data_IF_042212253353
#
_entry.id   IF_042212253353
#
_cell.length_a   1.000
_cell.length_b   1.000
_cell.length_c   1.000
_cell.angle_alpha   90.00
_cell.angle_beta   90.00
_cell.angle_gamma   90.00
#
_symmetry.space_group_name_H-M   'P 1'
#
loop_
_entity.id
_entity.type
_entity.pdbx_description
1 polymer ?
#
# COMPACT_ATOMS: atom_id res chain seq x y z
N UNK A 1 48.37 33.71 -33.29
CA UNK A 1 47.36 34.48 -33.95
C UNK A 1 46.19 33.15 -34.29
N UNK A 2 45.22 34.02 -33.76
CA UNK A 2 44.15 33.30 -33.78
C UNK A 2 43.41 33.53 -34.94
N UNK A 3 43.08 32.49 -35.96
CA UNK A 3 41.91 31.95 -37.36
C UNK A 3 40.85 32.35 -36.88
N UNK A 4 40.04 33.02 -37.08
CA UNK A 4 38.15 32.54 -36.38
C UNK A 4 37.99 32.64 -38.08
N UNK A 5 37.41 31.47 -38.37
CA UNK A 5 36.64 30.71 -39.35
C UNK A 5 35.43 32.36 -39.51
N UNK A 6 34.90 32.73 -40.61
CA UNK A 6 33.99 33.98 -40.64
C UNK A 6 32.25 33.08 -40.98
N UNK A 7 31.31 33.34 -40.39
CA UNK A 7 30.11 32.86 -40.76
C UNK A 7 29.54 32.67 -41.86
N UNK A 8 30.22 32.44 -43.08
CA UNK A 8 29.99 32.75 -44.32
C UNK A 8 30.48 31.35 -44.86
N UNK A 9 31.47 30.82 -44.09
CA UNK A 9 32.21 29.22 -44.37
C UNK A 9 31.73 28.35 -43.72
N UNK A 10 31.00 28.75 -42.59
CA UNK A 10 29.70 27.30 -42.17
C UNK A 10 28.47 27.05 -43.27
N UNK A 11 27.68 27.97 -43.93
CA UNK A 11 26.44 28.04 -44.29
C UNK A 11 27.16 27.24 -45.96
N UNK A 12 28.07 26.99 -46.21
CA UNK A 12 27.93 26.58 -48.15
C UNK A 12 28.39 24.73 -47.97
N UNK A 13 28.01 23.90 -46.59
CA UNK A 13 28.58 22.76 -46.37
C UNK A 13 26.86 21.84 -46.28
N UNK A 14 25.56 22.74 -46.16
CA UNK A 14 24.68 21.81 -46.25
C UNK A 14 23.75 21.90 -47.40
N UNK A 15 23.87 21.46 -47.99
CA UNK A 15 23.72 21.26 -49.39
C UNK A 15 23.89 20.06 -50.06
N UNK A 16 23.73 18.91 -50.06
CA UNK A 16 23.53 17.76 -50.95
C UNK A 16 23.52 16.44 -49.62
N UNK A 17 22.43 16.14 -49.09
CA UNK A 17 22.06 14.80 -49.11
C UNK A 17 20.66 14.70 -49.29
N UNK A 18 20.01 14.70 -49.97
CA UNK A 18 18.27 14.81 -50.43
C UNK A 18 18.84 13.68 -50.84
N UNK A 19 18.09 12.51 -50.55
CA UNK A 19 17.17 11.23 -51.23
C UNK A 19 18.12 10.25 -50.59
N UNK A 20 17.21 9.53 -49.08
CA UNK A 20 17.30 8.04 -49.14
C UNK A 20 16.32 8.30 -47.62
N UNK A 21 15.01 8.11 -47.99
CA UNK A 21 14.06 8.19 -47.27
C UNK A 21 14.36 6.24 -46.69
N UNK A 22 14.69 5.92 -45.81
CA UNK A 22 15.09 4.00 -45.49
C UNK A 22 13.36 4.51 -44.34
N UNK A 23 12.63 3.66 -45.28
CA UNK A 23 11.27 3.01 -44.41
C UNK A 23 12.11 2.29 -43.50
N UNK A 24 12.34 2.81 -42.18
CA UNK A 24 12.25 2.51 -41.15
C UNK A 24 11.19 1.17 -40.74
N UNK A 25 10.90 0.33 -41.04
CA UNK A 25 9.77 -0.50 -40.74
C UNK A 25 9.47 -0.34 -39.10
N UNK A 26 8.45 0.51 -38.86
CA UNK A 26 7.70 0.71 -37.76
C UNK A 26 7.00 -0.87 -37.12
N UNK A 27 7.94 -1.80 -36.34
CA UNK A 27 7.62 -3.08 -36.24
C UNK A 27 8.20 -4.23 -35.59
N UNK A 28 9.49 -3.46 -34.99
CA UNK A 28 10.11 -4.21 -34.17
C UNK A 28 9.81 -4.42 -33.00
N UNK A 29 8.89 -5.16 -32.19
CA UNK A 29 8.62 -5.31 -31.18
C UNK A 29 10.07 -5.10 -30.39
N UNK A 30 10.11 -4.65 -29.45
CA UNK A 30 11.86 -5.24 -29.03
C UNK A 30 11.82 -6.17 -28.07
N UNK A 31 12.42 -6.81 -28.60
CA UNK A 31 12.28 -8.22 -27.51
C UNK A 31 12.71 -7.62 -26.16
N UNK A 32 12.09 -7.95 -25.09
CA UNK A 32 11.92 -7.96 -23.69
C UNK A 32 13.59 -8.56 -22.91
N UNK A 33 14.11 -7.70 -21.72
CA UNK A 33 15.60 -7.86 -21.71
C UNK A 33 15.07 -8.88 -20.40
N UNK A 34 15.80 -9.88 -20.51
CA UNK A 34 15.54 -11.15 -19.70
C UNK A 34 16.92 -10.86 -18.78
N UNK A 35 17.50 -10.14 -18.62
CA UNK A 35 19.06 -10.03 -18.11
C UNK A 35 19.10 -9.53 -16.55
N UNK A 36 17.65 -8.35 -16.07
CA UNK A 36 17.69 -7.70 -15.38
C UNK A 36 16.21 -7.39 -15.16
N UNK A 37 15.63 -7.75 -13.20
CA UNK A 37 14.13 -7.50 -13.07
C UNK A 37 14.90 -6.25 -11.62
N UNK A 38 14.09 -4.87 -11.87
CA UNK A 38 14.03 -4.45 -11.26
C UNK A 38 12.59 -3.61 -10.53
N UNK A 39 12.76 -3.97 -9.32
CA UNK A 39 11.23 -3.38 -8.43
C UNK A 39 11.38 -3.05 -7.23
N UNK A 40 10.10 -1.47 -7.28
CA UNK A 40 9.88 -0.93 -6.59
C UNK A 40 9.07 -0.93 -5.55
N UNK A 41 9.14 -1.28 -4.29
CA UNK A 41 7.63 -1.86 -3.59
C UNK A 41 7.79 -1.19 -2.30
N UNK A 42 6.87 -1.85 -1.26
CA UNK A 42 6.79 -1.66 -0.19
C UNK A 42 7.88 -2.71 0.92
N UNK A 43 8.18 -2.52 2.23
CA UNK A 43 9.54 -3.16 2.68
C UNK A 43 8.24 -5.31 2.77
N UNK A 44 9.19 -5.81 2.32
CA UNK A 44 9.19 -7.59 2.52
C UNK A 44 9.17 -7.78 1.65
N UNK A 45 8.60 -7.47 0.01
CA UNK A 45 9.22 -7.54 -1.65
C UNK A 45 10.54 -7.62 -1.63
N UNK A 46 11.33 -7.18 -1.05
CA UNK A 46 12.53 -6.96 -1.19
C UNK A 46 13.69 -7.89 -0.32
N UNK A 47 13.04 -9.06 -0.08
CA UNK A 47 13.54 -9.72 0.92
C UNK A 47 13.97 -10.76 0.64
N UNK A 48 15.16 -11.78 0.67
CA UNK A 48 16.12 -12.47 0.35
C UNK A 48 14.58 -13.84 0.62
N UNK A 49 13.71 -14.29 1.36
CA UNK A 49 12.37 -15.10 1.32
C UNK A 49 11.65 -15.27 -0.08
N UNK A 50 11.10 -13.75 -0.48
CA UNK A 50 10.96 -13.44 -1.23
C UNK A 50 11.35 -13.63 -2.90
N UNK A 51 12.94 -13.10 -3.10
CA UNK A 51 13.76 -12.84 -4.15
C UNK A 51 14.31 -14.44 -4.15
N UNK A 52 14.91 -14.52 -3.06
CA UNK A 52 16.06 -15.68 -3.44
C UNK A 52 15.77 -16.84 -4.37
N UNK A 53 14.29 -17.30 -4.14
CA UNK A 53 13.80 -18.95 -5.19
C UNK A 53 13.52 -18.13 -6.72
N UNK A 54 13.07 -16.77 -7.00
CA UNK A 54 12.99 -16.53 -8.06
C UNK A 54 14.82 -16.10 -9.10
N UNK A 55 15.75 -15.47 -7.64
CA UNK A 55 16.78 -15.62 -8.50
C UNK A 55 18.01 -16.79 -8.88
N UNK A 56 17.48 -18.06 -7.93
CA UNK A 56 17.81 -19.36 -7.84
C UNK A 56 16.93 -19.73 -9.65
N UNK A 57 16.00 -19.78 -10.23
CA UNK A 57 15.48 -19.82 -11.20
C UNK A 57 15.49 -19.12 -12.19
N UNK A 58 16.18 -18.04 -11.78
CA UNK A 58 16.80 -17.00 -12.94
C UNK A 58 18.41 -17.38 -13.30
N UNK A 59 19.47 -18.11 -12.83
CA UNK A 59 20.17 -17.73 -12.67
C UNK A 59 21.49 -16.49 -13.73
N UNK A 60 20.83 -16.37 -14.38
CA UNK A 60 21.54 -15.25 -15.75
C UNK A 60 21.26 -14.25 -15.51
N UNK A 61 20.09 -13.85 -14.72
CA UNK A 61 19.30 -12.13 -14.45
C UNK A 61 19.91 -11.68 -13.07
N UNK A 62 19.64 -10.82 -12.87
CA UNK A 62 20.11 -9.54 -11.55
C UNK A 62 18.70 -9.19 -11.96
N UNK A 63 18.20 -9.74 -10.16
CA UNK A 63 17.07 -9.38 -9.53
C UNK A 63 17.00 -8.46 -8.84
N UNK A 64 16.84 -7.10 -8.21
CA UNK A 64 16.82 -6.02 -7.82
C UNK A 64 15.84 -5.40 -7.17
N UNK A 65 15.23 -5.35 -6.14
CA UNK A 65 13.97 -4.95 -5.17
C UNK A 65 15.02 -3.88 -4.24
N UNK A 66 14.10 -2.29 -4.28
CA UNK A 66 14.01 -1.55 -3.57
C UNK A 66 12.62 -1.00 -2.72
N UNK A 67 12.98 -1.06 -1.29
CA UNK A 67 11.20 -0.86 -0.43
C UNK A 67 11.51 0.86 -0.48
N UNK A 68 10.23 1.66 -1.10
CA UNK A 68 9.82 3.10 -0.36
C UNK A 68 9.46 3.28 0.81
N UNK A 69 9.47 4.31 1.12
CA UNK A 69 8.75 4.97 2.50
C UNK A 69 7.49 5.32 2.49
N UNK A 70 7.27 5.52 1.10
CA UNK A 70 5.64 6.22 1.13
C UNK A 70 5.08 6.04 -0.58
N UNK A 71 3.53 5.89 -0.74
CA UNK A 71 3.26 5.56 -2.39
C UNK A 71 3.83 6.69 -3.03
N UNK A 72 3.60 8.23 -2.26
CA UNK A 72 3.86 9.21 -2.84
C UNK A 72 5.48 9.18 -3.47
N UNK A 73 6.47 8.50 -2.12
CA UNK A 73 7.71 8.87 -2.92
C UNK A 73 8.10 8.07 -4.14
N UNK A 74 7.47 6.81 -3.96
CA UNK A 74 7.64 5.35 -5.25
C UNK A 74 7.08 6.12 -6.35
N UNK A 75 6.17 7.21 -6.23
CA UNK A 75 5.35 7.11 -7.77
C UNK A 75 6.35 9.06 -8.30
N UNK A 76 6.99 9.44 -7.17
CA UNK A 76 7.49 10.72 -7.71
C UNK A 76 8.69 10.19 -8.65
N UNK A 77 9.45 9.00 -8.04
CA UNK A 77 10.33 8.17 -8.55
C UNK A 77 10.27 8.46 -9.92
N UNK A 78 9.10 7.77 -10.68
CA UNK A 78 8.80 7.52 -11.58
C UNK A 78 8.05 8.56 -12.65
N UNK A 79 8.08 9.53 -11.82
CA UNK A 79 7.46 11.18 -12.31
C UNK A 79 9.10 12.17 -12.57
N UNK A 80 9.86 11.29 -12.03
CA UNK A 80 11.20 12.24 -12.24
C UNK A 80 11.95 11.57 -13.49
N UNK A 81 11.26 10.51 -14.10
CA UNK A 81 11.83 9.73 -15.23
C UNK A 81 12.67 8.08 -15.14
N UNK A 82 12.31 8.02 -13.84
CA UNK A 82 12.68 6.48 -13.23
C UNK A 82 12.24 5.13 -14.07
N UNK A 83 11.04 5.86 -14.91
CA UNK A 83 10.44 4.37 -15.66
C UNK A 83 11.05 3.72 -16.46
N UNK A 84 12.27 4.50 -16.75
CA UNK A 84 13.51 3.45 -17.89
C UNK A 84 14.31 2.31 -16.60
N UNK A 85 13.92 2.32 -15.44
CA UNK A 85 15.05 2.20 -14.06
C UNK A 85 14.48 0.76 -13.63
N UNK A 86 13.25 0.97 -13.61
CA UNK A 86 12.20 -0.04 -12.90
C UNK A 86 10.98 -0.57 -13.68
N UNK A 87 11.03 -2.36 -13.76
CA UNK A 87 10.29 -3.00 -13.97
C UNK A 87 8.52 -3.21 -13.26
N UNK A 88 8.67 -3.38 -12.20
CA UNK A 88 7.54 -3.33 -11.14
C UNK A 88 7.45 -2.40 -10.66
N UNK A 89 6.14 -1.72 -10.02
CA UNK A 89 6.18 -0.88 -8.92
C UNK A 89 4.88 -1.35 -7.61
N UNK A 90 5.15 -1.65 -6.63
CA UNK A 90 3.76 -1.79 -5.49
C UNK A 90 3.40 -1.02 -5.23
N UNK A 91 2.13 -0.35 -5.27
CA UNK A 91 1.60 0.74 -4.45
C UNK A 91 0.07 0.29 -3.83
N UNK A 92 -0.36 1.22 -2.89
CA UNK A 92 -1.70 1.08 -2.68
C UNK A 92 -2.42 1.33 -3.65
N UNK A 93 -3.68 0.21 -4.27
CA UNK A 93 -4.74 0.16 -5.54
C UNK A 93 -5.26 1.95 -5.62
N UNK A 94 -5.15 2.98 -4.80
CA UNK A 94 -5.65 4.07 -5.49
C UNK A 94 -4.55 5.02 -6.36
N UNK A 95 -3.75 4.54 -5.97
CA UNK A 95 -2.49 5.08 -6.60
C UNK A 95 -2.19 4.61 -8.15
N UNK A 96 -2.37 3.33 -7.92
CA UNK A 96 -1.67 2.67 -9.61
C UNK A 96 -3.47 3.23 -10.29
N UNK A 97 -4.27 3.56 -9.71
CA UNK A 97 -5.63 3.38 -10.98
C UNK A 97 -5.48 5.02 -10.96
N UNK A 98 -5.89 5.80 -9.82
CA UNK A 98 -5.58 7.44 -9.77
C UNK A 98 -5.03 7.72 -10.55
N UNK A 99 -3.81 8.05 -10.34
CA UNK A 99 -2.59 8.41 -10.59
C UNK A 99 -1.31 7.88 -11.74
N UNK A 100 -1.15 6.63 -11.44
CA UNK A 100 -0.36 5.83 -12.01
C UNK A 100 -0.13 5.60 -13.60
N UNK A 101 -1.60 5.07 -13.33
CA UNK A 101 -2.46 4.52 -14.93
C UNK A 101 -2.79 5.46 -15.96
N UNK A 102 -3.25 7.15 -15.42
CA UNK A 102 -3.91 7.86 -16.31
C UNK A 102 -2.41 8.72 -16.72
N UNK A 103 -1.48 8.51 -15.68
CA UNK A 103 0.03 9.48 -16.04
C UNK A 103 0.52 8.59 -17.02
N UNK A 104 0.24 7.24 -17.73
CA UNK A 104 0.86 6.18 -18.20
C UNK A 104 2.56 5.81 -17.87
N UNK A 105 2.48 5.80 -16.23
CA UNK A 105 3.88 5.37 -15.42
C UNK A 105 3.72 4.12 -15.51
N UNK A 106 2.17 3.43 -15.49
CA UNK A 106 2.21 1.99 -15.36
C UNK A 106 1.59 1.32 -16.84
N UNK A 107 1.65 0.54 -17.18
CA UNK A 107 0.66 -0.50 -18.26
C UNK A 107 0.04 -1.62 -18.37
N UNK A 108 -1.03 -1.74 -18.91
CA UNK A 108 -2.09 -2.70 -18.47
C UNK A 108 -1.31 -4.24 -18.54
N UNK A 109 -1.86 -5.13 -18.01
CA UNK A 109 -1.19 -6.33 -17.84
C UNK A 109 -2.21 -7.41 -18.33
N UNK A 110 -1.46 -8.65 -19.31
CA UNK A 110 -2.65 -9.41 -19.94
C UNK A 110 -3.78 -10.22 -19.04
N UNK A 111 -4.85 -9.78 -19.73
CA UNK A 111 -5.95 -10.37 -18.81
C UNK A 111 -6.10 -12.15 -18.92
N UNK A 112 -5.34 -12.24 -20.29
CA UNK A 112 -5.93 -13.78 -20.51
C UNK A 112 -4.57 -14.65 -19.49
N UNK A 113 -3.89 -13.83 -19.46
CA UNK A 113 -2.51 -14.84 -18.43
C UNK A 113 -2.89 -14.34 -17.22
N UNK A 114 -3.43 -12.93 -16.45
CA UNK A 114 -3.83 -13.13 -14.84
C UNK A 114 -5.27 -12.93 -14.29
N UNK A 115 -6.22 -13.33 -15.44
CA UNK A 115 -7.21 -13.44 -14.76
C UNK A 115 -8.02 -15.06 -14.41
N UNK A 116 -6.84 -16.19 -14.29
CA UNK A 116 -6.84 -17.20 -13.38
C UNK A 116 -6.99 -17.39 -12.18
N UNK A 117 -5.53 -15.85 -11.98
CA UNK A 117 -5.17 -15.98 -10.51
C UNK A 117 -6.33 -15.59 -9.24
N UNK A 118 -7.34 -14.22 -10.08
CA UNK A 118 -8.26 -14.18 -9.28
C UNK A 118 -9.40 -14.89 -8.76
N UNK A 119 -9.43 -15.96 -10.16
CA UNK A 119 -10.16 -17.08 -9.71
C UNK A 119 -10.01 -18.01 -8.17
N UNK A 120 -8.47 -18.03 -7.55
CA UNK A 120 -8.62 -18.71 -6.88
C UNK A 120 -8.20 -17.71 -5.29
N UNK A 121 -8.12 -16.36 -5.62
CA UNK A 121 -8.07 -15.23 -4.55
C UNK A 121 -9.61 -15.51 -3.67
N UNK A 122 -9.22 -14.80 -2.16
CA UNK A 122 -10.23 -14.79 -1.04
C UNK A 122 -11.67 -14.14 -2.28
N UNK A 123 -12.91 -14.60 -2.00
CA UNK A 123 -13.93 -13.95 -2.64
C UNK A 123 -14.15 -12.34 -2.95
N UNK A 124 -13.52 -11.76 -1.74
CA UNK A 124 -13.47 -9.99 -2.06
C UNK A 124 -12.21 -9.47 -3.93
N UNK A 125 -11.83 -10.60 -3.27
CA UNK A 125 -10.53 -10.24 -4.92
C UNK A 125 -11.13 -11.16 -5.84
N UNK A 126 -12.10 -12.35 -5.45
CA UNK A 126 -12.37 -12.77 -7.16
C UNK A 126 -13.22 -12.26 -7.82
N UNK A 127 -13.53 -12.74 -9.24
CA UNK A 127 -14.59 -12.18 -10.06
C UNK A 127 -15.15 -10.85 -10.16
N UNK A 128 -15.78 -9.92 -10.72
CA UNK A 128 -14.06 -8.87 -11.24
C UNK A 128 -13.97 -8.32 -10.21
N UNK A 129 -12.53 -8.23 -9.52
CA UNK A 129 -11.90 -7.30 -8.74
C UNK A 129 -11.93 -6.11 -9.20
N UNK A 130 -12.82 -4.77 -9.06
CA UNK A 130 -12.95 -3.33 -9.96
C UNK A 130 -11.54 -2.75 -9.66
N UNK A 131 -10.83 -2.82 -8.27
CA UNK A 131 -9.77 -2.07 -7.66
C UNK A 131 -8.67 -2.13 -8.63
N UNK A 132 -8.44 -3.34 -9.19
CA UNK A 132 -6.93 -3.66 -10.17
C UNK A 132 -7.34 -3.05 -11.49
N UNK A 133 -8.53 -2.90 -12.01
CA UNK A 133 -8.69 -2.76 -13.07
C UNK A 133 -9.06 -0.80 -12.99
N UNK A 134 -8.60 -0.09 -14.50
CA UNK A 134 -8.71 1.20 -14.48
C UNK A 134 -10.44 1.33 -15.13
N UNK A 135 -10.59 2.60 -15.56
CA UNK A 135 -12.28 2.82 -16.17
C UNK A 135 -12.22 2.29 -17.88
N UNK A 136 -10.94 2.35 -18.27
CA UNK A 136 -11.05 1.64 -19.58
C UNK A 136 -11.30 0.06 -19.71
N UNK A 137 -10.98 -0.55 -18.35
CA UNK A 137 -11.41 -2.37 -18.16
C UNK A 137 -10.25 -2.60 -18.27
N UNK A 138 -8.94 -2.00 -18.60
CA UNK A 138 -7.80 -2.87 -18.30
C UNK A 138 -7.26 -3.21 -17.01
N UNK A 139 -6.60 -4.34 -16.99
CA UNK A 139 -6.06 -5.36 -16.00
C UNK A 139 -4.69 -4.17 -15.79
N UNK A 140 -4.56 -3.21 -14.33
CA UNK A 140 -3.09 -2.51 -14.07
C UNK A 140 -2.56 -3.11 -13.17
N UNK A 141 -2.44 -4.07 -12.22
CA UNK A 141 -1.99 -4.88 -11.25
C UNK A 141 -2.37 -6.11 -10.62
N UNK A 142 -1.56 -6.48 -10.01
CA UNK A 142 -2.36 -8.20 -8.85
C UNK A 142 -2.42 -7.54 -7.71
N UNK A 143 -3.69 -7.91 -7.13
CA UNK A 143 -3.75 -7.53 -5.41
C UNK A 143 -2.76 -8.87 -4.47
N UNK A 144 -2.25 -8.17 -3.63
CA UNK A 144 -1.41 -8.97 -2.85
C UNK A 144 -1.56 -8.96 -1.01
N UNK A 145 -0.68 -8.35 -0.54
CA UNK A 145 -0.92 -7.80 0.69
C UNK A 145 -2.35 -7.30 1.10
N UNK A 146 -3.31 -7.26 2.29
CA UNK A 146 -4.42 -6.28 2.21
C UNK A 146 -4.53 -6.20 3.92
N UNK A 147 -5.18 -5.38 4.20
CA UNK A 147 -5.61 -5.63 5.60
C UNK A 147 -6.64 -4.36 6.04
N UNK A 148 -7.46 -4.72 6.87
CA UNK A 148 -8.25 -3.68 7.68
C UNK A 148 -7.46 -2.92 8.48
N UNK A 149 -7.41 -1.72 8.95
CA UNK A 149 -7.01 -0.29 9.56
C UNK A 149 -8.02 0.67 10.10
N UNK A 150 -7.42 0.70 11.26
CA UNK A 150 -8.23 1.43 12.15
C UNK A 150 -7.42 1.36 13.50
N UNK A 151 -8.09 0.96 14.37
CA UNK A 151 -6.91 0.76 15.77
C UNK A 151 -6.74 -0.26 16.40
N UNK A 152 -5.70 -0.35 17.75
CA UNK A 152 -5.79 -1.71 18.31
C UNK A 152 -6.28 -1.38 19.75
N UNK A 153 -6.55 -2.54 20.61
CA UNK A 153 -6.85 -2.48 21.75
C UNK A 153 -6.54 -3.83 22.44
N UNK A 154 -6.17 -3.56 23.85
CA UNK A 154 -5.85 -5.34 24.84
C UNK A 154 -7.72 -5.06 25.01
N UNK A 155 -8.05 -6.56 24.71
CA UNK A 155 -9.46 -7.14 25.38
C UNK A 155 -9.40 -7.56 26.52
N UNK A 156 -8.49 -7.72 27.08
CA UNK A 156 -8.26 -8.01 28.61
C UNK A 156 -9.15 -6.77 29.20
N UNK A 157 -8.64 -5.64 29.37
CA UNK A 157 -9.23 -4.59 29.55
C UNK A 157 -10.35 -3.73 28.74
N UNK A 158 -10.40 -3.49 27.80
CA UNK A 158 -11.67 -3.37 26.67
C UNK A 158 -12.34 -4.12 25.67
N UNK A 159 -12.78 -4.58 26.28
CA UNK A 159 -14.03 -6.00 25.30
C UNK A 159 -14.23 -5.97 23.78
N UNK A 160 -13.66 -6.90 22.79
CA UNK A 160 -13.54 -6.67 21.48
C UNK A 160 -15.39 -6.24 21.04
N UNK A 161 -16.28 -6.52 21.69
CA UNK A 161 -17.66 -6.16 21.49
C UNK A 161 -17.53 -4.23 21.59
N UNK A 162 -17.47 -3.78 22.94
CA UNK A 162 -17.24 -2.64 23.44
C UNK A 162 -16.30 -1.74 22.30
N UNK A 163 -15.17 -2.29 22.03
CA UNK A 163 -14.20 -1.69 20.91
C UNK A 163 -15.20 -1.49 19.67
N UNK A 164 -15.62 -2.54 19.16
CA UNK A 164 -16.37 -2.17 18.04
C UNK A 164 -17.98 -1.27 18.19
N UNK A 165 -18.41 -1.53 19.14
CA UNK A 165 -19.43 -0.76 19.29
C UNK A 165 -19.37 0.94 19.13
N UNK A 166 -18.14 0.99 20.37
CA UNK A 166 -17.76 2.67 20.52
C UNK A 166 -16.86 3.01 19.25
N UNK A 167 -15.98 2.39 18.64
CA UNK A 167 -15.58 2.67 17.90
C UNK A 167 -14.88 3.52 17.69
N UNK A 168 -14.29 5.04 16.69
CA UNK A 168 -13.75 6.18 17.12
C UNK A 168 -13.86 7.12 18.49
N UNK A 169 -15.74 6.70 18.57
CA UNK A 169 -15.73 7.57 19.75
C UNK A 169 -14.90 7.18 21.60
N UNK A 170 -14.43 5.83 21.37
CA UNK A 170 -13.41 5.38 22.07
C UNK A 170 -12.38 6.54 22.57
N UNK A 171 -12.09 6.88 21.81
CA UNK A 171 -10.66 8.17 21.58
C UNK A 171 -11.31 9.14 22.27
N UNK A 172 -12.20 9.09 22.13
CA UNK A 172 -12.77 10.82 22.53
C UNK A 172 -13.33 10.20 24.49
N UNK A 173 -13.49 9.81 24.47
CA UNK A 173 -14.14 9.07 26.46
C UNK A 173 -12.92 9.79 27.19
N UNK A 174 -13.52 10.43 28.22
CA UNK A 174 -12.88 11.22 29.33
C UNK A 174 -12.13 9.73 29.97
N UNK A 175 -12.35 9.21 30.00
CA UNK A 175 -11.98 7.54 30.90
C UNK A 175 -10.84 7.00 30.21
N UNK A 176 -10.66 7.53 29.15
CA UNK A 176 -9.26 6.95 28.19
C UNK A 176 -8.10 7.90 28.36
N UNK A 177 -8.33 9.22 28.99
CA UNK A 177 -7.70 10.04 28.52
C UNK A 177 -6.47 9.03 29.54
N UNK A 178 -4.79 9.62 28.97
CA UNK A 178 -3.72 9.00 29.57
C UNK A 178 -3.78 7.62 29.30
N UNK A 179 -4.81 6.95 28.74
CA UNK A 179 -5.12 5.49 28.48
C UNK A 179 -4.47 4.84 27.16
N UNK A 180 -4.08 5.80 25.75
CA UNK A 180 -3.96 5.28 25.04
C UNK A 180 -2.90 6.22 24.35
N UNK A 181 -1.88 4.73 22.99
CA UNK A 181 -1.36 6.12 22.55
C UNK A 181 -2.12 6.38 21.03
N UNK A 182 -0.92 7.06 20.18
CA UNK A 182 -1.42 7.29 18.78
C UNK A 182 -0.02 6.96 17.61
N UNK A 183 -0.18 6.26 17.31
CA UNK A 183 0.80 5.58 16.00
C UNK A 183 0.70 6.69 14.97
N UNK A 184 1.68 7.49 15.04
CA UNK A 184 1.78 8.53 13.96
C UNK A 184 2.61 8.49 12.62
N UNK A 185 1.68 7.24 11.75
CA UNK A 185 1.05 6.98 10.20
C UNK A 185 0.66 8.17 9.75
N UNK A 186 1.39 9.48 8.96
CA UNK A 186 0.87 10.61 8.71
C UNK A 186 -0.27 10.71 7.37
N UNK A 187 -0.41 9.55 6.72
CA UNK A 187 -1.81 9.40 5.87
C UNK A 187 -2.72 9.02 6.34
N UNK A 188 -2.61 7.65 7.21
CA UNK A 188 -3.19 6.68 8.00
C UNK A 188 -3.73 7.68 9.04
N UNK A 189 -3.24 8.33 9.89
CA UNK A 189 -3.74 9.67 10.98
C UNK A 189 -4.80 10.08 10.68
N UNK A 190 -4.60 10.83 9.00
CA UNK A 190 -5.29 11.68 8.39
C UNK A 190 -6.86 11.21 8.34
N UNK A 191 -6.72 10.18 7.50
CA UNK A 191 -8.01 9.11 7.19
C UNK A 191 -8.82 8.86 8.43
N UNK A 192 -7.87 8.05 9.65
CA UNK A 192 -8.39 7.62 10.49
C UNK A 192 -9.13 9.10 11.58
N UNK A 193 -7.94 10.17 11.41
CA UNK A 193 -8.86 11.50 12.10
C UNK A 193 -9.81 12.31 11.72
N UNK A 194 -10.37 11.75 10.28
CA UNK A 194 -11.94 12.24 9.29
C UNK A 194 -12.33 11.06 9.75
N UNK A 195 -12.54 10.07 9.69
CA UNK A 195 -13.32 9.49 10.40
C UNK A 195 -13.86 9.36 11.66
N UNK A 196 -12.87 9.65 12.93
CA UNK A 196 -13.18 10.12 14.21
C UNK A 196 -14.03 11.42 14.14
N UNK A 197 -13.84 12.34 12.92
CA UNK A 197 -14.37 13.79 13.57
C UNK A 197 -15.54 13.26 12.67
N UNK A 198 -16.12 12.32 12.38
CA UNK A 198 -17.51 11.65 11.48
C UNK A 198 -17.46 12.53 10.33
N UNK A 199 -15.89 12.84 9.32
CA UNK A 199 -15.97 13.25 8.56
C UNK A 199 -15.54 12.15 7.45
N UNK A 200 -16.32 12.10 5.82
CA UNK A 200 -15.37 11.45 4.67
C UNK A 200 -14.47 11.90 4.61
N UNK A 201 -13.56 11.45 4.34
CA UNK A 201 -12.02 11.48 4.14
C UNK A 201 -11.75 11.59 2.64
N UNK A 202 -12.15 11.28 1.89
CA UNK A 202 -12.30 11.25 0.31
C UNK A 202 -13.34 12.55 -0.75
N UNK A 203 -13.75 13.00 0.54
CA UNK A 203 -14.67 14.35 -0.11
C UNK A 203 -13.54 15.67 -0.01
N UNK A 204 -14.21 16.62 -0.68
CA UNK A 204 -13.77 18.00 0.20
C UNK A 204 -13.91 18.00 1.61
N UNK A 205 -13.41 18.67 2.42
CA UNK A 205 -13.43 19.15 3.82
C UNK A 205 -13.18 20.55 4.08
N UNK A 206 -13.99 21.54 3.92
CA UNK A 206 -13.70 22.84 3.92
C UNK A 206 -14.85 23.54 4.96
N UNK A 207 -14.40 24.95 5.54
CA UNK A 207 -14.84 25.54 6.34
C UNK A 207 -15.22 24.75 7.54
N UNK A 208 -16.16 24.70 7.94
CA UNK A 208 -16.82 24.40 9.18
C UNK A 208 -16.31 23.22 9.58
N UNK A 209 -16.17 21.71 9.04
CA UNK A 209 -15.74 20.61 8.60
C UNK A 209 -13.74 20.48 9.02
N UNK A 210 -13.28 21.75 8.64
CA UNK A 210 -12.17 21.62 8.56
C UNK A 210 -11.28 21.83 10.65
N UNK A 211 -12.71 22.95 11.15
CA UNK A 211 -12.91 23.29 11.90
C UNK A 211 -13.10 21.62 13.20
N UNK A 212 -13.78 21.13 12.42
CA UNK A 212 -14.86 19.67 13.07
C UNK A 212 -12.94 18.65 13.50
N UNK A 213 -12.21 19.10 12.41
CA UNK A 213 -11.13 18.14 12.43
C UNK A 213 -9.76 18.46 12.91
N UNK A 214 -9.96 19.59 13.08
CA UNK A 214 -8.98 20.26 14.27
C UNK A 214 -9.25 20.26 16.16
N UNK A 215 -10.34 20.26 15.89
CA UNK A 215 -11.01 20.40 17.19
C UNK A 215 -10.69 18.62 17.52
N UNK A 216 -11.20 17.78 16.82
CA UNK A 216 -11.16 16.50 17.12
C UNK A 216 -9.45 15.55 17.61
N UNK A 217 -8.63 16.48 16.26
CA UNK A 217 -7.28 16.16 16.17
C UNK A 217 -6.76 16.23 17.51
N UNK A 218 -7.00 17.98 17.57
CA UNK A 218 -6.19 18.53 19.10
C UNK A 218 -6.98 17.51 20.09
N UNK A 219 -7.57 17.01 20.29
CA UNK A 219 -8.84 16.35 21.42
C UNK A 219 -8.10 15.01 21.80
N UNK A 220 -7.87 14.02 20.63
CA UNK A 220 -7.38 12.74 20.12
C UNK A 220 -6.08 12.90 20.72
N UNK A 221 -4.92 14.24 20.46
CA UNK A 221 -3.62 13.99 20.84
C UNK A 221 -3.58 14.66 22.00
N UNK A 222 -4.10 15.35 22.75
CA UNK A 222 -4.19 15.85 24.16
C UNK A 222 -4.49 14.84 24.39
N UNK A 223 -5.45 13.81 24.46
CA UNK A 223 -5.51 12.79 25.28
C UNK A 223 -5.07 11.69 25.48
N UNK A 224 -3.80 12.00 24.39
CA UNK A 224 -2.85 10.42 24.30
C UNK A 224 -1.70 10.62 25.18
N UNK A 225 -1.11 9.31 25.43
CA UNK A 225 -0.24 9.31 26.79
C UNK A 225 1.44 9.17 26.29
N UNK A 226 0.85 8.55 24.80
CA UNK A 226 2.07 8.35 23.60
C UNK A 226 1.61 8.45 21.99
N UNK A 227 2.77 9.19 21.94
CA UNK A 227 2.79 9.55 19.98
C UNK A 227 4.07 9.05 19.72
N UNK A 228 4.01 7.98 18.66
CA UNK A 228 5.24 7.59 18.42
C UNK A 228 4.89 6.95 17.16
N UNK A 229 5.38 6.80 16.05
CA UNK A 229 5.86 6.15 14.71
C UNK A 229 6.95 5.20 14.73
N UNK A 230 7.36 4.24 15.82
CA UNK A 230 7.63 3.26 16.03
C UNK A 230 7.01 1.94 16.70
N UNK A 231 6.73 1.19 15.98
CA UNK A 231 5.42 0.24 16.19
C UNK A 231 6.05 -0.60 17.40
N UNK A 232 6.96 -0.97 17.74
CA UNK A 232 7.83 -1.74 18.52
C UNK A 232 7.43 -1.03 19.66
N UNK A 233 8.33 -0.08 19.94
CA UNK A 233 7.66 1.28 21.33
C UNK A 233 5.70 1.06 21.52
N UNK A 234 5.31 1.12 20.32
CA UNK A 234 3.45 1.40 20.75
C UNK A 234 3.24 0.19 21.04
N UNK A 235 3.35 -1.27 20.55
CA UNK A 235 3.21 -2.50 20.83
C UNK A 235 3.44 -2.72 22.34
N UNK A 236 4.94 -2.49 22.88
CA UNK A 236 5.63 -2.97 24.25
C UNK A 236 4.78 -1.55 25.51
N UNK A 237 4.19 -0.65 24.71
CA UNK A 237 3.49 0.21 26.09
C UNK A 237 1.66 -0.63 26.44
N UNK A 238 1.46 -0.79 25.01
CA UNK A 238 0.34 -1.85 25.21
C UNK A 238 0.23 -3.13 25.85
N UNK A 239 1.09 -4.20 25.33
CA UNK A 239 1.82 -5.58 26.49
C UNK A 239 1.91 -5.23 27.54
N UNK A 240 2.47 -4.34 28.39
CA UNK A 240 2.80 -3.79 29.70
C UNK A 240 1.87 -3.16 30.40
N UNK A 241 0.57 -2.83 29.67
CA UNK A 241 -0.28 -2.18 30.29
C UNK A 241 -0.25 -0.42 30.84
N UNK A 242 1.03 0.11 30.10
CA UNK A 242 1.05 1.35 30.31
C UNK A 242 -0.26 2.13 29.45
N UNK A 243 -0.58 1.38 28.13
CA UNK A 243 -1.88 2.08 27.47
C UNK A 243 -3.21 1.02 27.73
N UNK A 244 -3.93 0.98 26.95
CA UNK A 244 -5.36 0.41 26.88
C UNK A 244 -5.35 -0.11 25.11
N UNK A 245 -5.40 0.79 24.65
CA UNK A 245 -5.49 0.97 23.44
C UNK A 245 -4.14 1.98 22.57
N UNK A 246 -4.35 1.73 21.13
CA UNK A 246 -3.29 2.64 19.91
C UNK A 246 -4.59 3.14 19.39
N UNK A 247 -4.60 4.43 18.25
CA UNK A 247 -5.31 4.89 17.67
C UNK A 247 -3.92 4.62 16.63
N UNK A 248 -4.74 4.74 15.35
CA UNK A 248 -4.43 4.06 14.25
C UNK A 248 -3.41 2.78 14.08
N UNK A 249 -4.17 1.56 13.90
CA UNK A 249 -3.52 0.41 13.96
C UNK A 249 -4.59 -0.62 12.86
N UNK A 250 -3.93 -2.31 12.19
CA UNK A 250 -4.85 -2.75 12.23
C UNK A 250 -4.10 -4.24 12.49
N UNK A 251 -4.42 -5.35 11.33
CA UNK A 251 -3.94 -6.84 11.92
C UNK A 251 -2.68 -6.63 11.54
N UNK A 252 -2.37 -5.99 10.46
CA UNK A 252 -0.19 -6.16 10.64
C UNK A 252 0.10 -5.15 11.84
N UNK A 253 -0.09 -4.58 12.23
CA UNK A 253 0.65 -3.65 13.86
C UNK A 253 0.35 -4.53 14.67
N UNK A 254 -1.04 -5.28 14.77
CA UNK A 254 -1.12 -6.26 16.13
C UNK A 254 -0.41 -7.40 15.98
N UNK A 255 -0.18 -7.93 14.80
CA UNK A 255 0.31 -9.39 14.35
C UNK A 255 1.76 -9.89 15.00
N UNK A 256 2.53 -9.12 15.20
CA UNK A 256 3.90 -9.01 15.79
C UNK A 256 3.20 -9.68 17.44
N UNK A 257 2.78 -9.16 18.37
CA UNK A 257 2.24 -9.43 19.17
C UNK A 257 1.80 -10.93 20.02
N UNK A 258 0.57 -10.99 18.77
CA UNK A 258 -0.17 -12.10 18.31
C UNK A 258 0.21 -13.12 17.99
N UNK A 259 1.64 -13.40 17.17
CA UNK A 259 1.95 -14.34 17.00
C UNK A 259 3.53 -14.66 17.81
N UNK A 260 3.17 -13.52 18.93
CA UNK A 260 4.13 -14.16 20.35
C UNK A 260 2.91 -14.84 21.25
N UNK A 261 2.12 -14.97 21.04
CA UNK A 261 1.26 -15.94 21.61
C UNK A 261 -0.04 -14.72 22.19
N UNK A 262 0.19 -13.61 22.58
CA UNK A 262 -0.90 -12.36 22.93
C UNK A 262 -2.16 -12.18 22.12
N UNK A 263 -2.55 -13.23 22.06
CA UNK A 263 -4.17 -13.31 21.06
C UNK A 263 -5.28 -12.25 21.91
N UNK A 264 -5.20 -11.49 23.08
CA UNK A 264 -5.72 -10.06 23.80
C UNK A 264 -5.20 -9.22 23.14
N UNK A 265 -4.43 -8.74 22.47
CA UNK A 265 -3.75 -7.68 21.57
C UNK A 265 -4.64 -7.89 20.50
N UNK A 266 -5.57 -6.92 19.85
CA UNK A 266 -6.66 -7.21 18.53
C UNK A 266 -6.79 -5.73 18.35
N UNK A 267 -6.47 -5.97 16.85
CA UNK A 267 -7.12 -4.77 16.07
C UNK A 267 -8.62 -5.05 16.16
N UNK A 268 -9.21 -4.02 15.79
CA UNK A 268 -10.81 -3.06 16.03
C UNK A 268 -11.41 -2.45 14.92
N UNK A 269 -11.94 -2.93 13.49
CA UNK A 269 -12.93 -2.27 12.70
C UNK A 269 -14.27 -1.99 13.50
N UNK A 270 -14.48 -0.24 13.34
CA UNK A 270 -15.69 -0.11 13.99
C UNK A 270 -16.89 -0.82 13.20
N UNK A 271 -18.34 -1.16 14.03
CA UNK A 271 -19.18 -1.60 13.54
C UNK A 271 -20.20 -0.67 12.41
N UNK A 272 -19.40 0.98 12.75
CA UNK A 272 -20.40 2.05 12.11
C UNK A 272 -19.39 3.31 11.85
N UNK A 273 -19.62 3.76 10.59
CA UNK A 273 -18.83 5.22 10.95
C UNK A 273 -19.04 6.12 9.56
N UNK A 274 -18.76 7.21 9.26
CA UNK A 274 -19.34 8.23 8.41
C UNK A 274 -18.99 7.86 7.10
N UNK A 275 -18.97 7.02 6.55
CA UNK A 275 -18.59 6.72 4.89
C UNK A 275 -18.97 5.39 4.73
N UNK A 276 -20.61 5.77 4.25
CA UNK A 276 -21.51 4.48 3.90
C UNK A 276 -21.71 4.05 5.32
N UNK A 277 -22.01 4.30 6.17
CA UNK A 277 -21.82 3.72 7.34
C UNK A 277 -20.69 2.48 8.03
N UNK A 278 -19.80 2.23 7.14
CA UNK A 278 -18.43 1.63 7.85
C UNK A 278 -17.53 2.49 8.28
N UNK A 279 -16.84 1.69 9.62
CA UNK A 279 -16.34 2.56 10.03
C UNK A 279 -14.22 2.42 10.14
N UNK A 280 -14.55 1.61 9.44
CA UNK A 280 -12.82 1.19 9.00
C UNK A 280 -12.05 1.46 7.46
N UNK A 281 -10.91 1.11 7.44
CA UNK A 281 -10.44 1.84 5.80
C UNK A 281 -9.91 -0.03 5.82
N UNK A 282 -9.67 -0.11 4.62
CA UNK A 282 -9.18 -1.47 4.29
C UNK A 282 -7.85 -0.86 3.02
N UNK A 283 -6.48 -1.28 3.21
CA UNK A 283 -5.56 -0.91 2.35
C UNK A 283 -5.34 -2.71 1.50
N UNK A 284 -5.11 -1.70 -0.09
CA UNK A 284 -4.81 -3.25 -0.69
C UNK A 284 -3.60 -2.68 -1.48
N UNK A 285 -2.21 -3.61 -1.43
CA UNK A 285 -1.19 -3.43 -2.58
C UNK A 285 -1.49 -4.14 -3.75
N UNK A 286 -1.29 -3.02 -4.79
CA UNK A 286 -1.47 -3.45 -6.04
C UNK A 286 0.31 -3.76 -6.57
N UNK A 287 0.80 -4.92 -7.05
CA UNK A 287 1.79 -5.25 -8.14
C UNK A 287 1.57 -4.58 -9.57
N UNK A 288 2.04 -3.47 -10.23
CA UNK A 288 2.15 -3.09 -11.56
C UNK A 288 3.14 -3.16 -12.18
N UNK A 289 3.09 -3.34 -13.33
CA UNK A 289 4.13 -3.54 -14.56
C UNK A 289 4.17 -1.62 -14.98
N UNK A 290 5.46 -1.29 -14.26
CA UNK A 290 5.96 0.25 -14.71
C UNK A 290 6.13 0.33 -16.70
N UNK A 291 5.69 1.39 -17.33
CA UNK A 291 5.59 1.68 -18.62
C UNK A 291 7.55 1.90 -18.92
N UNK A 292 8.04 0.95 -18.64
CA UNK A 292 9.43 0.98 -18.55
C UNK A 292 9.55 0.85 -20.52
N UNK A 293 10.25 1.53 -21.41
CA UNK A 293 10.39 2.07 -22.57
C UNK A 293 11.28 1.20 -23.37
N UNK A 294 12.45 0.29 -22.18
CA UNK A 294 12.97 -1.16 -22.09
C UNK A 294 12.43 -2.12 -21.33
N UNK A 295 11.48 -3.07 -21.23
CA UNK A 295 10.98 -3.52 -20.10
C UNK A 295 11.50 -4.88 -19.94
N UNK A 296 11.37 -5.25 -18.77
CA UNK A 296 11.85 -7.00 -18.79
C UNK A 296 11.01 -7.44 -18.89
N UNK A 297 10.55 -8.90 -19.55
CA UNK A 297 10.42 -10.16 -19.48
C UNK A 297 10.00 -10.59 -18.17
N UNK A 298 10.99 -10.76 -17.33
CA UNK A 298 10.47 -11.07 -16.29
C UNK A 298 9.84 -10.75 -15.32
N UNK A 299 9.38 -9.71 -15.33
CA UNK A 299 8.09 -8.95 -14.87
C UNK A 299 6.65 -9.42 -14.37
N UNK A 300 6.66 -9.79 -15.73
CA UNK A 300 5.05 -10.67 -15.45
C UNK A 300 5.36 -12.13 -15.26
N UNK A 301 6.68 -12.49 -15.12
CA UNK A 301 7.17 -14.12 -14.57
C UNK A 301 6.86 -13.96 -13.47
N UNK A 302 7.11 -12.53 -12.49
CA UNK A 302 7.35 -12.33 -11.37
C UNK A 302 6.04 -12.35 -10.73
N UNK A 303 5.39 -11.76 -11.38
CA UNK A 303 4.02 -11.57 -10.87
C UNK A 303 3.39 -12.70 -11.27
N UNK A 304 3.81 -13.85 -11.76
CA UNK A 304 3.08 -14.91 -11.68
C UNK A 304 3.23 -15.69 -10.34
N UNK A 305 5.07 -15.53 -10.32
CA UNK A 305 5.46 -16.21 -9.42
C UNK A 305 5.68 -16.26 -8.19
N UNK A 306 4.98 -14.68 -7.75
CA UNK A 306 4.53 -14.49 -6.34
C UNK A 306 2.93 -14.90 -6.38
N UNK A 307 2.19 -15.78 -6.99
CA UNK A 307 1.39 -16.63 -6.99
C UNK A 307 1.48 -18.06 -6.28
N UNK A 308 2.49 -18.46 -6.30
CA UNK A 308 2.71 -19.80 -5.84
C UNK A 308 2.63 -19.52 -4.29
N UNK A 309 2.36 -20.73 -3.58
CA UNK A 309 1.84 -21.02 -2.39
C UNK A 309 3.31 -20.89 -1.30
N UNK A 310 4.45 -21.12 -1.48
CA UNK A 310 5.48 -20.78 -0.63
C UNK A 310 5.97 -19.38 -0.33
N UNK A 311 5.64 -18.60 -1.84
CA UNK A 311 6.19 -17.17 -2.09
C UNK A 311 4.98 -16.72 -1.65
N UNK A 312 3.80 -16.61 -1.64
CA UNK A 312 2.10 -16.04 -1.21
C UNK A 312 2.82 -15.82 -0.27
N UNK A 313 2.78 -17.02 0.68
CA UNK A 313 3.74 -17.31 2.07
C UNK A 313 4.22 -16.22 2.89
N UNK A 314 5.93 -16.13 1.40
CA UNK A 314 7.00 -15.24 1.85
C UNK A 314 6.39 -13.91 2.02
N UNK A 315 5.73 -13.29 1.01
CA UNK A 315 4.76 -11.95 0.95
C UNK A 315 4.35 -11.76 1.95
N UNK A 316 3.36 -12.58 2.55
CA UNK A 316 2.24 -12.43 3.69
C UNK A 316 3.10 -11.98 4.76
N UNK A 317 4.99 -12.34 4.93
CA UNK A 317 5.49 -12.28 6.06
C UNK A 317 6.33 -10.83 6.17
N UNK A 318 6.61 -10.22 6.49
CA UNK A 318 7.35 -8.70 6.25
C UNK A 318 8.03 -8.41 8.00
N UNK A 319 9.27 -8.37 7.75
CA UNK A 319 10.10 -7.91 9.21
C UNK A 319 9.46 -8.01 10.42
N UNK A 320 9.26 -9.46 10.29
CA UNK A 320 8.29 -9.94 12.03
C UNK A 320 6.52 -9.58 12.11
N UNK A 321 6.14 -9.41 10.80
CA UNK A 321 4.63 -8.72 11.05
C UNK A 321 4.14 -9.85 9.92
N UNK A 322 2.90 -10.58 10.29
CA UNK A 322 2.17 -10.85 9.15
C UNK A 322 1.10 -10.55 8.70
N UNK A 323 0.62 -10.21 7.56
CA UNK A 323 -0.67 -9.55 6.63
C UNK A 323 -1.20 -10.62 5.81
N UNK A 324 -2.34 -11.02 5.92
CA UNK A 324 -3.52 -11.49 5.45
C UNK A 324 -2.72 -11.25 3.57
N UNK A 325 -3.03 -11.91 2.51
CA UNK A 325 -2.73 -12.12 1.09
C UNK A 325 -3.33 -12.41 0.29
N UNK A 326 -4.00 -11.93 -0.44
CA UNK A 326 -5.09 -12.14 -1.32
C UNK A 326 -5.34 -13.42 -1.51
N UNK A 327 -4.34 -14.29 -2.74
CA UNK A 327 -4.07 -15.29 -2.33
C UNK A 327 -4.51 -16.67 -1.38
N UNK A 328 -5.07 -16.13 0.19
CA UNK A 328 -5.30 -17.33 0.50
C UNK A 328 -6.55 -17.73 0.23
N UNK A 329 -7.30 -17.51 -0.84
CA UNK A 329 -8.71 -18.28 -1.55
C UNK A 329 -7.98 -19.67 -1.70
N UNK A 330 -6.89 -19.49 -2.51
CA UNK A 330 -5.98 -20.72 -2.58
C UNK A 330 -6.11 -21.79 -1.56
N UNK A 331 -6.61 -22.92 -1.31
CA UNK A 331 -6.41 -23.80 -0.31
C UNK A 331 -4.59 -24.29 -0.11
N UNK A 332 -4.23 -23.90 -1.36
CA UNK A 332 -2.86 -24.58 -1.46
C UNK A 332 -2.13 -23.59 -0.92
N UNK A 333 -2.21 -22.26 -1.10
CA UNK A 333 -2.08 -21.10 0.08
C UNK A 333 -2.11 -21.04 1.50
N UNK A 334 -3.75 -21.67 1.51
CA UNK A 334 -4.36 -21.32 3.11
C UNK A 334 -3.35 -22.46 3.95
N UNK A 335 -3.28 -23.30 3.51
CA UNK A 335 -2.41 -24.67 3.65
C UNK A 335 -0.67 -24.14 4.26
N UNK A 336 -0.21 -22.78 3.99
CA UNK A 336 1.26 -22.76 4.28
C UNK A 336 1.43 -21.83 5.64
N UNK A 337 0.12 -21.66 5.71
CA UNK A 337 -0.23 -21.09 6.74
C UNK A 337 -0.47 -22.09 8.03
N UNK A 338 0.08 -22.06 9.64
CA UNK A 338 -0.24 -22.62 11.21
C UNK A 338 -1.67 -22.02 11.76
N UNK A 339 -2.19 -22.36 12.57
CA UNK A 339 -2.68 -21.78 13.04
C UNK A 339 -2.35 -20.71 14.43
N UNK A 340 -1.07 -20.50 14.70
CA UNK A 340 -0.39 -18.98 15.19
C UNK A 340 -0.35 -18.02 14.43
N UNK A 341 0.32 -18.30 13.34
CA UNK A 341 0.12 -17.13 12.22
C UNK A 341 -0.94 -16.66 11.40
N UNK A 342 -2.30 -17.87 11.21
CA UNK A 342 -3.46 -17.49 10.68
C UNK A 342 -4.30 -15.96 12.32
N UNK A 343 -3.81 -16.81 13.29
CA UNK A 343 -4.46 -16.64 14.40
C UNK A 343 -3.82 -15.31 14.53
N UNK A 344 -2.64 -14.51 14.49
CA UNK A 344 -1.92 -13.86 14.46
C UNK A 344 -2.61 -12.57 13.45
N UNK A 345 -2.78 -13.05 12.07
CA UNK A 345 -3.78 -11.70 11.33
C UNK A 345 -5.24 -11.92 11.31
N UNK A 346 -5.54 -12.16 12.67
CA UNK A 346 -7.62 -12.67 13.01
C UNK A 346 -7.91 -13.07 12.01
N UNK A 347 -7.31 -14.15 11.21
CA UNK A 347 -8.03 -15.06 10.09
C UNK A 347 -9.69 -15.43 10.50
N UNK A 348 -10.03 -15.18 11.91
CA UNK A 348 -11.21 -15.41 12.26
C UNK A 348 -12.54 -14.45 11.89
N UNK A 349 -12.05 -13.60 12.04
CA UNK A 349 -12.97 -12.02 11.92
C UNK A 349 -12.94 -11.43 10.43
N UNK A 350 -11.72 -11.13 9.55
CA UNK A 350 -11.03 -10.57 8.85
C UNK A 350 -12.12 -10.33 7.67
N UNK A 351 -13.00 -11.51 7.37
CA UNK A 351 -13.91 -11.21 6.40
C UNK A 351 -15.16 -10.00 6.98
N UNK A 352 -15.45 -10.27 8.07
CA UNK A 352 -16.20 -9.30 8.76
C UNK A 352 -15.93 -7.80 9.11
N UNK A 353 -14.30 -7.74 9.33
CA UNK A 353 -13.54 -6.47 9.45
C UNK A 353 -13.36 -5.99 8.05
N UNK A 354 -13.69 -7.01 6.89
CA UNK A 354 -13.42 -6.02 5.29
C UNK A 354 -14.95 -5.75 5.19
N UNK A 355 -16.21 -6.60 5.37
CA UNK A 355 -17.30 -5.47 5.42
C UNK A 355 -17.54 -4.61 6.33
N UNK A 356 -17.31 -4.14 7.04
CA UNK A 356 -16.90 -2.61 7.94
C UNK A 356 -16.16 -1.95 7.63
N UNK A 357 -15.69 -2.07 6.77
CA UNK A 357 -13.88 -1.23 5.60
C UNK A 357 -14.52 -0.65 4.91
N UNK A 358 -14.28 0.38 4.15
CA UNK A 358 -14.41 1.04 2.89
C UNK A 358 -12.95 1.25 2.20
N UNK A 359 -12.80 0.83 1.06
CA UNK A 359 -11.64 0.70 0.14
C UNK A 359 -10.53 2.25 0.58
N UNK A 360 -9.43 2.21 0.74
CA UNK A 360 -8.59 3.41 0.59
C UNK A 360 -8.90 4.18 -0.22
N UNK A 361 -8.50 5.08 -0.29
CA UNK A 361 -9.02 6.26 -1.39
C UNK A 361 -8.21 7.50 -1.35
N UNK A 362 -7.54 8.68 -1.98
CA UNK A 362 -6.60 9.22 -2.02
C UNK A 362 -7.55 10.37 -1.32
N UNK A 363 -7.02 10.80 -0.35
CA UNK A 363 -7.41 12.00 0.30
C UNK A 363 -7.95 13.24 -0.41
N UNK A 364 -8.71 13.56 -0.31
CA UNK A 364 -9.37 14.55 -1.39
C UNK A 364 -8.65 16.05 -0.78
N UNK A 365 -8.79 16.40 0.37
CA UNK A 365 -8.44 17.83 0.89
C UNK A 365 -7.01 17.25 1.98
N UNK A 366 -6.15 16.64 1.22
CA UNK A 366 -4.98 15.98 2.04
C UNK A 366 -3.86 17.08 2.28
N UNK A 367 -3.59 18.33 1.75
CA UNK A 367 -2.52 19.07 2.29
C UNK A 367 -3.15 20.11 3.27
N UNK A 368 -4.19 20.37 2.97
CA UNK A 368 -4.79 21.42 4.19
C UNK A 368 -5.10 20.55 5.54
N UNK A 369 -5.70 18.74 5.10
CA UNK A 369 -5.64 18.45 6.74
C UNK A 369 -3.95 17.95 7.16
N UNK A 370 -3.10 17.69 6.33
CA UNK A 370 -1.43 17.45 6.77
C UNK A 370 -1.16 18.90 7.52
N UNK A 371 -1.56 20.25 6.65
CA UNK A 371 -0.85 21.43 7.43
C UNK A 371 -1.45 21.39 8.77
N UNK A 372 -2.63 21.04 9.47
CA UNK A 372 -3.48 21.36 10.26
C UNK A 372 -2.79 20.13 11.84
N UNK A 373 -2.79 18.77 11.04
CA UNK A 373 -1.70 17.75 12.09
C UNK A 373 -0.51 18.31 12.40
N UNK A 374 0.12 18.73 11.35
CA UNK A 374 1.62 19.03 12.00
C UNK A 374 2.01 20.17 13.10
N UNK A 375 0.45 21.13 12.54
CA UNK A 375 0.88 22.09 13.45
C UNK A 375 0.58 21.82 15.14
N UNK A 376 -0.57 20.77 15.18
CA UNK A 376 -1.30 20.16 16.19
C UNK A 376 -0.04 19.41 16.77
N UNK A 377 0.48 18.35 16.02
CA UNK A 377 1.68 17.81 16.10
C UNK A 377 2.94 18.32 17.06
N UNK A 378 3.37 19.50 16.92
CA UNK A 378 4.20 19.97 17.29
C UNK A 378 4.03 20.82 18.58
N UNK A 379 2.82 20.90 18.69
CA UNK A 379 2.22 22.21 19.85
C UNK A 379 2.35 21.39 21.36
#
# INVERSE_FOLDING_TARGET
MKNRLSRRQFMSRTATMAGLAATVPFGKALADRNDKLNILCWEGYNTDQVLGPFREAHPGSTVRAESGTSDPDMINKLRAGETSVWDLINVNQPWARDQLYPEKLIKPLSKDRFMPYFEKMLPEFAKPYPLAFADDGNLIGMPQRYGPFSFVVNTDVISRETAEEQGWELFKDPAMKGRYGVLTYDNWNIIHLCLAAGLNPYTAIEGADLETFRDTTTGIFEGAKLLTDDLVAMNTALINGEIDAYFTGGTYTASPARYDGLTNIRAITPKSGPVDGKGGTVWIELTSAVNNPDPSGLAEEFLEFVQQPEIAKAVAFTEGTYNPVSQMGNPDVLAQFNEEELEAIQMDSLAEEMERSVDYDVVTSYDKLIEIYYKIRRS
#
